data_IF_169289515946
#
_entry.id   IF_169289515946
#
_cell.length_a   1.000
_cell.length_b   1.000
_cell.length_c   1.000
_cell.angle_alpha   90.00
_cell.angle_beta   90.00
_cell.angle_gamma   90.00
#
_symmetry.space_group_name_H-M   'P 1'
#
loop_
_entity.id
_entity.type
_entity.pdbx_description
1 polymer ?
#
# COMPACT_ATOMS: atom_id res chain seq x y z
N UNK A 1 20.29 -55.37 -74.56
CA UNK A 1 21.22 -54.36 -74.63
C UNK A 1 21.43 -53.45 -73.50
N UNK A 2 22.30 -53.88 -72.56
CA UNK A 2 22.53 -52.50 -71.84
C UNK A 2 23.13 -51.89 -71.89
N UNK A 3 23.15 -50.61 -71.05
CA UNK A 3 24.57 -49.72 -70.70
C UNK A 3 24.38 -49.66 -69.03
N UNK A 4 25.27 -49.35 -69.09
CA UNK A 4 26.34 -49.68 -67.16
C UNK A 4 26.12 -48.11 -66.78
N UNK A 5 25.66 -48.39 -65.54
CA UNK A 5 25.71 -47.19 -64.50
C UNK A 5 26.80 -47.35 -64.26
N UNK A 6 27.35 -45.59 -63.89
CA UNK A 6 28.28 -45.59 -63.39
C UNK A 6 27.99 -44.99 -61.76
N UNK A 7 28.84 -45.36 -60.68
CA UNK A 7 28.04 -45.04 -58.91
C UNK A 7 28.32 -43.33 -59.13
N UNK A 8 27.68 -42.65 -58.49
CA UNK A 8 28.28 -40.92 -57.92
C UNK A 8 28.89 -41.09 -56.59
N UNK A 9 30.01 -40.99 -56.51
CA UNK A 9 30.30 -40.89 -54.73
C UNK A 9 30.21 -39.52 -54.13
N UNK A 10 29.11 -39.57 -53.23
CA UNK A 10 28.75 -38.83 -52.36
C UNK A 10 30.10 -38.47 -51.64
N UNK A 11 30.09 -37.09 -51.37
CA UNK A 11 31.35 -36.09 -50.53
C UNK A 11 30.11 -35.74 -49.37
N UNK A 12 31.14 -36.60 -48.19
CA UNK A 12 30.20 -36.35 -47.20
C UNK A 12 31.01 -34.65 -46.30
N UNK A 13 30.49 -33.62 -46.77
CA UNK A 13 31.04 -32.49 -45.74
C UNK A 13 30.34 -32.63 -44.47
N UNK A 14 31.67 -32.71 -43.98
CA UNK A 14 31.59 -32.43 -42.17
C UNK A 14 31.34 -30.97 -41.77
N UNK A 15 30.51 -30.55 -41.79
CA UNK A 15 30.23 -29.44 -41.13
C UNK A 15 30.57 -29.33 -39.35
N UNK A 16 31.55 -28.93 -39.17
CA UNK A 16 31.83 -28.35 -37.81
C UNK A 16 31.34 -27.61 -37.38
N UNK A 17 30.30 -27.45 -36.33
CA UNK A 17 29.82 -26.42 -35.38
C UNK A 17 30.27 -25.82 -34.41
N UNK A 18 30.64 -24.43 -34.53
CA UNK A 18 31.57 -23.99 -34.00
C UNK A 18 30.30 -23.38 -32.91
N UNK A 19 30.52 -24.24 -31.61
CA UNK A 19 29.59 -23.63 -30.51
C UNK A 19 29.98 -22.72 -29.60
N UNK A 20 29.92 -21.49 -30.16
CA UNK A 20 30.81 -20.28 -29.27
C UNK A 20 29.79 -20.15 -28.25
N UNK A 21 30.49 -20.92 -26.86
CA UNK A 21 29.78 -20.82 -25.64
C UNK A 21 29.67 -19.09 -25.45
N UNK A 22 29.35 -18.70 -25.32
CA UNK A 22 29.21 -17.35 -24.60
C UNK A 22 28.91 -17.27 -22.83
N UNK A 23 30.58 -17.33 -22.52
CA UNK A 23 30.43 -17.02 -21.03
C UNK A 23 29.99 -15.83 -20.60
N UNK A 24 28.50 -15.55 -19.87
CA UNK A 24 28.30 -14.70 -19.22
C UNK A 24 28.73 -14.43 -18.40
N UNK A 25 29.21 -13.54 -17.82
CA UNK A 25 29.86 -13.57 -16.29
C UNK A 25 28.41 -13.80 -15.28
N UNK A 26 29.28 -14.57 -14.22
CA UNK A 26 28.30 -14.83 -13.43
C UNK A 26 27.50 -13.59 -12.73
N UNK A 27 26.57 -13.36 -12.15
CA UNK A 27 26.29 -12.71 -11.67
C UNK A 27 26.87 -12.26 -9.89
N UNK A 28 27.54 -13.28 -9.59
CA UNK A 28 28.34 -12.90 -8.29
C UNK A 28 29.51 -12.08 -8.70
N UNK A 29 30.07 -11.47 -9.74
CA UNK A 29 30.94 -10.18 -9.32
C UNK A 29 30.71 -8.71 -8.99
N UNK A 30 29.17 -9.22 -9.37
CA UNK A 30 28.11 -7.48 -9.20
C UNK A 30 28.03 -7.62 -7.85
N UNK A 31 27.96 -8.72 -7.21
CA UNK A 31 27.20 -8.96 -5.77
C UNK A 31 28.73 -8.07 -4.88
N UNK A 32 29.90 -9.10 -5.42
CA UNK A 32 30.85 -8.84 -4.69
C UNK A 32 31.13 -6.93 -5.00
N UNK A 33 31.36 -6.81 -6.33
CA UNK A 33 31.49 -4.85 -5.73
C UNK A 33 30.51 -4.31 -5.22
N UNK A 34 29.19 -4.61 -4.82
CA UNK A 34 28.34 -4.01 -4.15
C UNK A 34 28.76 -4.12 -2.50
N UNK A 35 28.88 -5.30 -2.15
CA UNK A 35 29.23 -5.74 -1.25
C UNK A 35 30.85 -4.86 -0.55
N UNK A 36 31.95 -4.96 -1.58
CA UNK A 36 32.95 -4.49 -1.11
C UNK A 36 32.85 -2.79 -1.07
N UNK A 37 31.89 -2.45 -1.80
CA UNK A 37 31.83 -0.85 -1.39
C UNK A 37 31.11 -0.24 -0.54
N UNK A 38 29.91 -1.37 0.16
CA UNK A 38 29.46 -1.53 1.17
C UNK A 38 30.35 -1.29 2.50
N UNK A 39 31.58 -2.06 2.06
CA UNK A 39 32.65 -2.22 3.88
C UNK A 39 32.99 -0.55 4.00
N UNK A 40 33.37 -0.02 2.40
CA UNK A 40 34.33 1.31 2.28
C UNK A 40 33.58 2.00 2.85
N UNK A 41 32.06 2.06 2.85
CA UNK A 41 31.16 3.15 3.60
C UNK A 41 30.80 3.34 4.65
N UNK A 42 30.51 2.06 5.31
CA UNK A 42 29.11 1.12 6.29
C UNK A 42 29.91 2.45 7.72
N UNK A 43 30.71 3.05 7.49
CA UNK A 43 31.32 3.89 8.61
C UNK A 43 31.46 5.09 8.57
N UNK A 44 30.81 5.85 7.66
CA UNK A 44 30.74 7.26 7.35
C UNK A 44 29.12 7.18 7.41
N UNK A 45 28.72 8.06 7.74
CA UNK A 45 27.13 8.29 7.72
C UNK A 45 26.73 9.06 6.35
N UNK A 46 27.27 9.51 5.87
CA UNK A 46 27.38 10.28 4.42
C UNK A 46 26.93 9.62 3.40
N UNK A 47 28.26 8.72 3.34
CA UNK A 47 28.44 8.18 2.51
C UNK A 47 27.36 6.58 2.27
N UNK A 48 27.36 6.23 3.53
CA UNK A 48 26.91 5.07 3.84
C UNK A 48 24.73 4.91 3.46
N UNK A 49 24.47 7.02 3.81
CA UNK A 49 23.15 6.95 3.67
C UNK A 49 23.05 7.41 2.10
N UNK A 50 23.90 7.95 1.44
CA UNK A 50 23.88 8.03 0.07
C UNK A 50 24.01 6.45 -0.82
N UNK A 51 25.03 5.53 -0.02
CA UNK A 51 24.67 3.83 -0.54
C UNK A 51 23.35 3.26 -0.57
N UNK A 52 22.79 3.81 0.67
CA UNK A 52 21.55 2.95 1.06
C UNK A 52 19.91 3.95 -0.05
N UNK A 53 20.26 4.78 -0.03
CA UNK A 53 19.19 5.95 -0.99
C UNK A 53 19.11 4.92 -2.28
N UNK A 54 20.33 4.62 -2.86
CA UNK A 54 20.83 3.96 -4.29
C UNK A 54 20.01 2.43 -4.24
N UNK A 55 20.39 1.52 -2.82
CA UNK A 55 20.18 0.22 -2.56
C UNK A 55 19.30 -0.36 -3.06
N UNK A 56 18.69 -1.23 -3.82
CA UNK A 56 16.76 -1.70 -4.25
C UNK A 56 16.66 -2.71 -2.59
N UNK A 57 15.65 -1.94 -2.48
CA UNK A 57 14.92 -2.37 -1.28
C UNK A 57 13.83 -3.78 -1.26
N UNK A 58 13.71 -3.83 -2.49
CA UNK A 58 12.67 -5.19 -2.73
C UNK A 58 11.41 -4.63 -2.68
N UNK A 59 10.16 -5.43 -1.45
CA UNK A 59 9.39 -5.05 -1.14
C UNK A 59 8.90 -4.70 0.12
N UNK A 60 7.81 -4.30 0.67
CA UNK A 60 6.87 -4.14 2.08
C UNK A 60 5.93 -5.02 1.69
N UNK A 61 5.76 -6.18 2.71
CA UNK A 61 4.95 -7.25 2.84
C UNK A 61 3.80 -7.01 3.86
N UNK A 62 3.88 -5.60 5.00
CA UNK A 62 3.44 -5.27 5.65
C UNK A 62 3.16 -3.78 6.53
N UNK A 63 2.29 -3.48 5.38
CA UNK A 63 2.04 -2.17 5.67
C UNK A 63 1.06 -1.21 5.95
N UNK A 64 0.12 -0.90 6.95
CA UNK A 64 -1.22 -0.31 7.42
C UNK A 64 -1.28 0.90 6.52
N UNK A 65 -2.14 1.36 5.19
CA UNK A 65 -1.90 2.09 4.20
C UNK A 65 -2.55 3.56 5.53
N UNK A 66 -3.04 3.68 6.04
CA UNK A 66 -3.93 4.30 6.31
C UNK A 66 -2.55 5.37 7.75
N UNK A 67 -2.22 4.24 8.57
CA UNK A 67 -1.26 4.46 9.47
C UNK A 67 0.48 5.15 8.74
N UNK A 68 0.65 5.05 7.50
CA UNK A 68 1.88 5.02 6.69
C UNK A 68 1.69 6.71 6.34
N UNK A 69 0.29 7.59 6.02
CA UNK A 69 0.27 8.50 5.26
C UNK A 69 0.74 9.68 6.04
N UNK A 70 1.64 10.79 5.94
CA UNK A 70 1.86 11.98 6.53
C UNK A 70 0.70 12.63 7.11
N UNK A 71 0.90 13.02 8.26
CA UNK A 71 -0.06 14.16 8.93
C UNK A 71 -0.55 15.07 8.13
N UNK A 72 0.47 15.77 7.20
CA UNK A 72 0.71 16.89 6.38
C UNK A 72 -0.73 16.86 4.97
N UNK A 73 -0.37 15.39 4.69
CA UNK A 73 -0.86 15.06 3.65
C UNK A 73 -2.64 14.73 3.91
N UNK A 74 -2.76 14.27 5.59
CA UNK A 74 -4.50 14.14 5.99
C UNK A 74 -4.78 15.37 6.44
N UNK A 75 -4.12 16.52 6.43
CA UNK A 75 -4.34 18.14 6.73
C UNK A 75 -4.88 18.80 5.20
N UNK A 76 -4.11 18.39 4.07
CA UNK A 76 -4.07 18.91 2.96
C UNK A 76 -5.74 18.75 2.32
N UNK A 77 -5.54 17.03 2.39
CA UNK A 77 -6.81 16.45 2.02
C UNK A 77 -8.30 16.99 3.03
N UNK A 78 -7.88 17.14 4.49
CA UNK A 78 -8.96 17.77 5.11
C UNK A 78 -9.44 19.13 4.97
N UNK A 79 -8.30 20.07 4.30
CA UNK A 79 -8.52 21.04 3.74
C UNK A 79 -9.43 21.67 2.18
N UNK A 80 -9.10 20.37 1.84
CA UNK A 80 -9.86 20.24 0.21
C UNK A 80 -11.22 20.01 0.06
N UNK A 81 -11.58 19.09 1.50
CA UNK A 81 -12.66 18.86 1.66
C UNK A 81 -13.43 19.67 2.63
N UNK A 82 -13.25 21.00 2.73
CA UNK A 82 -13.72 21.69 4.01
C UNK A 82 -14.19 21.34 5.02
N UNK A 83 -13.52 20.37 5.54
CA UNK A 83 -13.01 19.85 6.91
C UNK A 83 -12.62 20.79 8.01
N UNK A 84 -13.72 20.14 9.35
CA UNK A 84 -12.69 21.68 10.65
C UNK A 84 -11.48 20.00 11.69
N UNK A 85 -11.06 21.17 12.62
CA UNK A 85 -10.12 20.48 13.55
C UNK A 85 -10.71 20.96 15.00
N UNK A 86 -10.74 20.16 15.91
CA UNK A 86 -11.01 20.52 17.47
C UNK A 86 -9.45 21.09 17.65
N UNK A 87 -9.49 22.11 18.24
CA UNK A 87 -7.72 22.40 18.66
C UNK A 87 -7.72 21.86 19.82
N UNK A 88 -8.19 21.61 20.92
CA UNK A 88 -7.96 20.98 22.00
C UNK A 88 -8.11 19.27 21.91
N UNK A 89 -8.75 18.47 21.14
CA UNK A 89 -8.72 17.02 20.62
C UNK A 89 -7.43 16.45 19.80
N UNK A 90 -7.32 18.14 18.49
CA UNK A 90 -6.92 17.70 17.37
C UNK A 90 -7.64 16.95 16.63
N UNK A 91 -9.05 16.37 16.57
CA UNK A 91 -9.89 15.49 16.12
C UNK A 91 -10.01 16.23 14.69
N UNK A 92 -9.92 15.61 13.86
CA UNK A 92 -10.42 16.11 12.33
C UNK A 92 -11.92 15.75 12.30
N UNK A 93 -12.76 16.67 11.79
CA UNK A 93 -14.24 16.33 12.00
C UNK A 93 -15.16 16.81 10.37
N UNK A 94 -16.25 16.21 10.09
CA UNK A 94 -16.57 16.93 8.91
C UNK A 94 -17.45 17.73 9.21
N UNK A 95 -17.45 18.81 8.04
CA UNK A 95 -18.48 20.18 8.23
C UNK A 95 -20.27 20.08 8.15
N UNK A 96 -20.74 20.79 9.34
CA UNK A 96 -20.55 22.33 10.16
C UNK A 96 -19.67 22.94 11.28
N UNK A 97 -18.40 23.29 11.55
CA UNK A 97 -17.54 23.19 12.11
C UNK A 97 -18.04 23.74 13.53
N UNK A 98 -19.18 23.91 14.28
CA UNK A 98 -19.77 24.37 15.28
C UNK A 98 -18.50 25.16 16.00
N UNK A 99 -18.19 24.14 16.86
CA UNK A 99 -17.22 25.31 17.89
C UNK A 99 -15.26 24.85 17.42
N UNK A 100 -15.83 23.68 16.59
CA UNK A 100 -13.84 23.33 15.95
C UNK A 100 -13.65 24.15 15.08
N UNK A 101 -12.36 24.92 14.42
CA UNK A 101 -11.44 25.49 13.88
C UNK A 101 -12.00 25.45 12.22
N UNK A 102 -12.16 26.25 10.98
CA UNK A 102 -12.11 25.42 10.02
C UNK A 102 -10.16 25.38 9.50
N UNK A 103 -10.15 24.43 8.78
CA UNK A 103 -8.61 23.87 8.35
C UNK A 103 -7.99 25.40 7.74
N UNK A 104 -8.86 25.62 6.45
CA UNK A 104 -8.81 26.77 5.53
C UNK A 104 -7.92 28.08 6.65
N UNK A 105 -9.00 28.35 7.61
CA UNK A 105 -8.48 29.30 8.59
C UNK A 105 -7.50 29.16 9.27
N UNK A 106 -7.39 28.39 9.42
CA UNK A 106 -5.53 27.92 10.44
C UNK A 106 -4.80 27.96 9.53
N UNK A 107 -5.21 27.18 8.14
CA UNK A 107 -3.97 26.89 7.82
C UNK A 107 -3.50 28.13 6.62
N UNK A 108 -4.26 29.03 6.55
CA UNK A 108 -3.70 30.92 5.89
C UNK A 108 -3.21 31.52 6.77
N UNK A 109 -3.56 31.33 8.66
CA UNK A 109 -2.56 32.34 9.40
C UNK A 109 -1.67 31.30 10.20
N UNK A 110 -0.65 30.64 9.69
CA UNK A 110 0.09 30.02 10.62
C UNK A 110 0.64 30.91 12.00
N UNK A 111 0.92 32.02 11.50
CA UNK A 111 1.04 32.95 12.87
C UNK A 111 0.05 32.83 13.94
N UNK A 112 -1.08 32.19 13.83
CA UNK A 112 -2.19 32.62 14.79
C UNK A 112 -2.14 30.69 15.43
N UNK A 113 -2.32 30.38 14.99
CA UNK A 113 -2.10 29.06 15.02
C UNK A 113 -0.85 27.89 14.57
N UNK A 114 -0.31 27.44 15.47
CA UNK A 114 1.22 26.37 15.07
C UNK A 114 0.67 25.27 14.91
N UNK A 115 1.18 24.72 13.84
CA UNK A 115 0.58 23.73 13.32
C UNK A 115 1.52 22.33 13.43
N UNK A 116 2.98 22.21 13.96
CA UNK A 116 3.58 21.76 14.72
C UNK A 116 2.64 21.04 15.62
N UNK A 117 1.75 21.18 16.57
CA UNK A 117 1.02 20.42 17.64
C UNK A 117 -0.26 19.62 17.34
N UNK A 118 -0.45 20.30 16.07
CA UNK A 118 -1.44 19.35 15.10
C UNK A 118 -0.82 18.29 14.30
N UNK A 119 0.08 18.64 13.57
CA UNK A 119 1.20 17.70 13.18
C UNK A 119 1.60 16.78 14.28
N UNK A 120 2.15 16.73 14.79
CA UNK A 120 2.49 15.91 16.27
C UNK A 120 1.57 15.11 16.93
N UNK A 121 0.24 15.89 16.83
CA UNK A 121 -0.93 15.06 17.40
C UNK A 121 -1.39 14.25 16.09
N UNK A 122 -1.11 14.16 15.05
CA UNK A 122 -1.73 13.41 13.94
C UNK A 122 -0.81 12.38 13.52
N UNK A 123 0.42 12.49 14.44
CA UNK A 123 1.79 11.12 14.19
C UNK A 123 2.07 10.81 15.47
N UNK A 124 3.26 9.93 15.12
CA UNK A 124 4.25 9.75 16.20
C UNK A 124 5.37 10.88 16.26
N UNK A 125 5.31 11.98 15.31
CA UNK A 125 6.94 12.56 15.78
C UNK A 125 6.78 13.71 17.30
N UNK A 126 8.02 13.47 17.27
CA UNK A 126 8.02 14.08 19.11
C UNK A 126 7.21 13.09 19.93
N UNK A 127 6.55 12.25 19.75
CA UNK A 127 5.91 11.73 20.79
C UNK A 127 6.97 11.54 22.17
N UNK A 128 8.10 11.06 21.92
CA UNK A 128 9.17 10.97 23.13
C UNK A 128 9.42 12.36 24.02
N UNK A 129 8.80 13.78 23.90
CA UNK A 129 8.61 15.04 24.56
C UNK A 129 7.30 14.95 24.84
N UNK A 130 6.44 13.99 24.84
CA UNK A 130 4.92 13.76 25.70
C UNK A 130 5.43 13.31 26.83
N UNK A 131 4.23 13.28 27.67
CA UNK A 131 4.01 12.28 28.88
C UNK A 131 2.66 11.19 28.42
N UNK A 132 2.87 10.32 26.89
CA UNK A 132 2.25 9.42 26.65
C UNK A 132 2.76 8.02 25.90
N UNK A 133 2.79 7.05 26.01
CA UNK A 133 3.45 5.95 25.43
C UNK A 133 3.66 6.31 23.85
N UNK A 134 4.51 5.59 23.25
CA UNK A 134 4.38 5.52 21.99
C UNK A 134 3.27 4.80 21.16
N UNK A 135 3.11 3.63 22.19
CA UNK A 135 1.68 3.05 21.49
C UNK A 135 -0.02 3.56 22.00
N UNK A 136 0.38 4.05 23.07
CA UNK A 136 -1.13 5.13 22.25
C UNK A 136 -1.17 6.43 21.73
N UNK A 137 0.36 6.61 21.90
CA UNK A 137 0.06 8.19 20.10
C UNK A 137 -0.55 7.38 19.23
N UNK A 138 0.35 6.71 18.64
CA UNK A 138 0.11 5.56 18.14
C UNK A 138 -1.31 5.57 17.63
N UNK A 139 -2.04 4.55 18.74
CA UNK A 139 -3.20 4.57 18.25
C UNK A 139 -4.56 5.62 18.63
N UNK A 140 -4.22 5.94 19.29
CA UNK A 140 -4.83 7.78 19.57
C UNK A 140 -5.15 8.55 17.84
N UNK A 141 -3.35 8.55 17.04
CA UNK A 141 -4.09 8.88 15.87
C UNK A 141 -5.07 8.67 14.38
N UNK A 142 -5.44 7.32 14.97
CA UNK A 142 -6.41 7.02 13.72
C UNK A 142 -8.01 7.42 14.10
N UNK A 143 -7.89 7.61 15.11
CA UNK A 143 -9.07 8.75 15.49
C UNK A 143 -9.33 10.24 14.96
N UNK A 144 -8.02 10.55 15.39
CA UNK A 144 -7.63 12.18 15.03
C UNK A 144 -7.95 11.97 13.59
N UNK A 145 -7.30 11.15 12.41
CA UNK A 145 -7.46 11.62 10.95
C UNK A 145 -8.28 10.99 10.64
N UNK A 146 -9.19 10.12 11.20
CA UNK A 146 -10.30 9.03 10.34
C UNK A 146 -11.27 9.75 9.57
N UNK A 147 -11.55 11.16 9.52
CA UNK A 147 -12.52 11.81 8.85
C UNK A 147 -11.40 12.26 7.64
N UNK A 148 -10.36 13.06 7.83
CA UNK A 148 -10.00 13.10 6.47
C UNK A 148 -9.49 12.02 5.53
N UNK A 149 -8.61 11.00 5.95
CA UNK A 149 -8.73 9.35 5.60
C UNK A 149 -9.86 8.88 4.58
N UNK A 150 -11.03 8.90 5.18
CA UNK A 150 -12.51 8.82 3.98
C UNK A 150 -12.44 9.26 3.10
N UNK A 151 -12.47 8.33 2.23
CA UNK A 151 -12.70 9.07 0.76
C UNK A 151 -11.58 8.88 -0.26
N UNK A 152 -10.51 8.99 0.69
CA UNK A 152 -9.27 9.20 0.04
C UNK A 152 -8.05 7.95 -0.10
N UNK A 153 -8.57 6.93 -0.05
CA UNK A 153 -8.08 5.75 -0.65
C UNK A 153 -7.12 5.45 -1.64
N UNK A 154 -7.18 5.98 -3.02
CA UNK A 154 -6.69 6.37 -3.99
C UNK A 154 -5.75 7.57 -3.67
N UNK A 155 -6.03 8.48 -2.81
CA UNK A 155 -5.21 9.52 -2.81
C UNK A 155 -3.82 8.81 -1.75
N UNK A 156 -4.17 7.99 -0.74
CA UNK A 156 -2.95 7.27 0.18
C UNK A 156 -2.42 6.29 -0.57
N UNK A 157 -2.66 5.41 -1.58
CA UNK A 157 -1.92 4.22 -2.42
C UNK A 157 -1.29 5.69 -3.04
N UNK A 158 -1.44 6.72 -3.96
CA UNK A 158 -0.54 7.00 -4.67
C UNK A 158 0.49 7.94 -4.29
N UNK A 159 0.18 8.26 -2.42
CA UNK A 159 1.29 8.71 -1.59
C UNK A 159 2.81 7.49 -1.31
N UNK A 160 1.69 6.51 -0.83
CA UNK A 160 2.41 5.22 -0.79
C UNK A 160 3.33 4.88 -1.78
N UNK A 161 3.12 4.43 -3.05
CA UNK A 161 3.61 4.13 -4.16
C UNK A 161 4.58 5.14 -4.64
N UNK A 162 4.56 6.57 -4.01
CA UNK A 162 5.22 7.45 -4.77
C UNK A 162 6.61 7.39 -3.89
N UNK A 163 6.40 7.26 -1.91
CA UNK A 163 7.30 7.51 -1.42
C UNK A 163 8.34 5.68 -1.54
N UNK A 164 7.50 4.97 -2.19
CA UNK A 164 8.15 3.27 -2.35
C UNK A 164 9.18 3.54 -3.43
N UNK A 165 8.90 4.24 -4.53
CA UNK A 165 9.41 4.21 -6.01
C UNK A 165 10.50 5.35 -5.52
N UNK A 166 10.69 6.49 -4.84
CA UNK A 166 11.35 7.55 -4.48
C UNK A 166 12.51 6.38 -3.38
N UNK A 167 12.37 5.13 -2.96
CA UNK A 167 13.09 4.64 -1.81
C UNK A 167 13.53 3.28 -2.81
N UNK A 168 13.70 2.96 -3.71
CA UNK A 168 13.79 2.43 -4.56
C UNK A 168 13.19 0.79 -4.45
N UNK A 169 12.25 0.47 -3.97
CA UNK A 169 11.15 -0.19 -3.18
C UNK A 169 10.10 -0.57 -5.18
N UNK A 170 10.13 -2.12 -5.00
CA UNK A 170 9.43 -2.29 -6.54
C UNK A 170 7.91 -2.74 -6.05
N UNK A 171 7.36 -3.37 -5.16
CA UNK A 171 6.35 -4.48 -4.57
C UNK A 171 5.86 -3.66 -3.29
N UNK A 172 4.54 -3.46 -2.73
CA UNK A 172 3.93 -3.15 -1.39
C UNK A 172 2.41 -3.81 -1.46
N UNK A 173 2.79 -4.70 -0.57
CA UNK A 173 0.87 -5.02 -0.05
C UNK A 173 0.31 -3.99 1.49
N UNK A 174 -0.59 -3.76 0.92
CA UNK A 174 -1.19 -2.56 1.36
C UNK A 174 -2.64 -2.94 1.96
N UNK A 175 -2.38 -3.27 4.09
CA UNK A 175 -3.71 -3.32 4.51
C UNK A 175 -4.84 -2.35 4.79
N UNK A 176 -6.35 -2.89 4.05
CA UNK A 176 -7.42 -2.25 4.04
C UNK A 176 -8.49 -2.63 4.62
N UNK A 177 -9.19 -1.65 5.45
CA UNK A 177 -10.77 -2.27 5.98
C UNK A 177 -11.59 -2.33 5.28
N UNK A 178 -11.41 -2.39 3.89
CA UNK A 178 -12.65 -2.39 2.84
C UNK A 178 -13.67 -3.11 3.18
N UNK A 179 -15.03 -2.87 3.04
CA UNK A 179 -16.29 -3.84 3.33
C UNK A 179 -16.43 -4.11 4.47
N UNK A 180 -15.20 -3.97 5.69
CA UNK A 180 -14.83 -4.55 6.72
C UNK A 180 -15.55 -4.59 8.13
N UNK A 181 -16.67 -2.86 7.88
CA UNK A 181 -17.53 -2.48 8.97
C UNK A 181 -18.70 -2.80 8.57
N UNK A 182 -19.29 -2.89 6.93
CA UNK A 182 -20.27 -3.26 6.80
C UNK A 182 -20.74 -4.78 6.96
N UNK A 183 -19.64 -5.53 6.44
CA UNK A 183 -20.37 -6.84 7.25
C UNK A 183 -19.78 -7.33 8.51
N UNK A 184 -19.69 -6.64 9.12
CA UNK A 184 -19.31 -6.26 10.67
C UNK A 184 -20.45 -5.65 11.58
N UNK A 185 -21.15 -5.17 10.84
CA UNK A 185 -22.72 -4.81 11.04
C UNK A 185 -23.91 -5.50 10.92
N UNK A 186 -23.87 -6.29 9.58
CA UNK A 186 -24.31 -7.43 9.27
C UNK A 186 -24.55 -8.19 9.90
N UNK A 187 -23.31 -9.02 10.74
CA UNK A 187 -23.08 -9.74 11.60
C UNK A 187 -24.06 -9.06 12.57
N UNK A 188 -23.49 -8.32 13.00
CA UNK A 188 -24.28 -7.96 14.80
C UNK A 188 -25.94 -7.75 14.57
N UNK A 189 -26.53 -7.82 13.22
CA UNK A 189 -28.19 -7.93 13.08
C UNK A 189 -28.33 -9.01 12.80
N UNK A 190 -27.77 -10.06 12.81
CA UNK A 190 -27.60 -11.67 12.57
C UNK A 190 -28.80 -12.57 13.58
N UNK A 191 -29.30 -11.68 14.63
CA UNK A 191 -29.73 -12.11 15.79
C UNK A 191 -30.31 -13.60 16.20
N UNK A 192 -29.59 -14.34 15.75
CA UNK A 192 -29.48 -16.04 16.15
C UNK A 192 -28.54 -16.73 16.64
N UNK A 193 -28.34 -16.05 18.00
CA UNK A 193 -27.71 -16.31 18.96
C UNK A 193 -27.42 -17.95 19.36
N UNK A 194 -28.61 -18.71 19.08
CA UNK A 194 -28.34 -19.97 19.14
C UNK A 194 -28.27 -20.94 17.61
N UNK A 195 -27.35 -20.30 16.97
CA UNK A 195 -26.82 -20.79 15.63
C UNK A 195 -24.87 -20.47 15.69
N UNK A 196 -24.82 -21.44 15.16
CA UNK A 196 -23.16 -21.21 14.42
C UNK A 196 -22.76 -20.06 13.73
N UNK A 197 -22.06 -19.71 14.04
CA UNK A 197 -21.84 -18.35 13.56
C UNK A 197 -21.92 -18.09 12.13
N UNK A 198 -21.57 -19.31 10.70
CA UNK A 198 -21.38 -19.72 9.61
C UNK A 198 -22.95 -19.86 9.17
N UNK A 199 -23.72 -20.31 10.03
CA UNK A 199 -25.30 -20.59 9.51
C UNK A 199 -26.60 -18.90 9.92
N UNK A 200 -25.36 -17.70 10.84
CA UNK A 200 -25.79 -16.73 11.25
C UNK A 200 -25.50 -15.57 10.66
N UNK A 201 -24.74 -15.77 9.49
CA UNK A 201 -24.21 -15.10 8.25
C UNK A 201 -24.74 -15.48 7.39
N UNK A 202 -25.50 -14.10 6.64
CA UNK A 202 -26.21 -14.33 5.15
C UNK A 202 -24.91 -14.37 3.90
N UNK A 203 -24.76 -15.18 3.38
CA UNK A 203 -23.45 -15.21 2.33
C UNK A 203 -23.96 -14.67 0.93
N UNK A 204 -25.23 -14.60 0.53
CA UNK A 204 -25.19 -13.68 -0.73
C UNK A 204 -25.38 -12.08 -0.45
N UNK A 205 -25.91 -11.87 1.09
CA UNK A 205 -24.96 -10.32 1.42
C UNK A 205 -23.68 -9.67 1.52
N UNK A 206 -23.07 -10.73 1.70
CA UNK A 206 -21.35 -11.09 1.90
C UNK A 206 -20.69 -10.83 0.66
N UNK A 207 -21.55 -11.61 -0.10
CA UNK A 207 -21.36 -11.32 -1.89
C UNK A 207 -21.30 -10.67 -2.55
N UNK A 208 -22.46 -9.57 -2.11
CA UNK A 208 -22.83 -7.90 -2.24
C UNK A 208 -21.80 -6.91 -2.00
N UNK A 209 -21.68 -7.22 -0.57
CA UNK A 209 -20.38 -6.52 -0.08
C UNK A 209 -18.95 -6.39 -0.98
N UNK A 210 -18.98 -7.98 -1.35
CA UNK A 210 -17.49 -8.45 -2.41
C UNK A 210 -17.47 -7.49 -3.63
N UNK A 211 -18.84 -7.77 -4.29
CA UNK A 211 -18.76 -6.73 -5.35
C UNK A 211 -18.62 -5.54 -5.44
N UNK A 212 -19.44 -4.67 -4.40
CA UNK A 212 -18.94 -3.65 -4.18
C UNK A 212 -17.55 -2.92 -3.78
N UNK A 213 -16.72 -4.02 -2.86
CA UNK A 213 -15.25 -3.82 -2.43
C UNK A 213 -14.15 -3.98 -3.39
N UNK A 214 -14.58 -4.65 -4.79
CA UNK A 214 -13.84 -4.92 -5.44
C UNK A 214 -14.16 -3.78 -6.67
N UNK A 215 -15.32 -3.46 -6.66
CA UNK A 215 -15.45 -1.88 -7.77
C UNK A 215 -14.56 -0.69 -6.70
N UNK A 216 -14.60 -0.42 -5.59
CA UNK A 216 -13.83 0.24 -4.75
C UNK A 216 -12.27 0.06 -5.19
N UNK A 217 -12.26 -1.30 -5.34
CA UNK A 217 -10.42 -1.10 -5.76
C UNK A 217 -10.11 -1.25 -6.93
N UNK A 218 -11.23 -0.85 -7.90
CA UNK A 218 -11.02 -0.53 -9.23
C UNK A 218 -10.87 1.29 -9.27
N UNK A 219 -11.55 1.61 -8.56
CA UNK A 219 -11.96 3.58 -8.33
C UNK A 219 -10.77 3.65 -7.56
N UNK A 220 -10.21 3.36 -6.55
CA UNK A 220 -8.91 3.52 -6.14
C UNK A 220 -7.55 3.28 -7.00
N UNK A 221 -7.72 2.15 -7.94
CA UNK A 221 -6.58 1.78 -8.97
C UNK A 221 -6.56 3.22 -9.95
N UNK A 222 -7.89 3.54 -10.51
CA UNK A 222 -7.82 4.42 -11.40
C UNK A 222 -7.44 5.83 -10.69
N UNK A 223 -8.03 6.28 -9.72
CA UNK A 223 -7.12 7.56 -9.28
C UNK A 223 -5.98 7.63 -8.14
N UNK A 224 -5.29 6.41 -8.19
CA UNK A 224 -3.84 6.63 -7.78
C UNK A 224 -3.29 6.86 -8.87
N UNK A 225 -3.33 6.14 -10.00
CA UNK A 225 -3.18 6.29 -11.79
C UNK A 225 -2.70 7.70 -12.26
N UNK A 226 -4.26 8.11 -11.98
CA UNK A 226 -4.10 9.46 -11.96
C UNK A 226 -3.00 10.76 -11.39
N UNK A 227 -3.46 10.21 -10.19
CA UNK A 227 -2.51 11.42 -9.66
C UNK A 227 -0.98 10.72 -9.57
N UNK A 228 -0.39 9.91 -9.89
CA UNK A 228 0.95 9.78 -9.89
C UNK A 228 1.36 10.18 -11.73
N UNK A 229 0.11 10.70 -12.56
CA UNK A 229 0.37 10.78 -14.19
C UNK A 229 0.85 9.44 -14.85
N UNK A 230 0.51 8.19 -14.62
CA UNK A 230 1.02 7.20 -14.85
C UNK A 230 0.25 6.42 -16.53
N UNK A 231 0.77 6.69 -17.27
CA UNK A 231 0.01 6.76 -18.93
C UNK A 231 1.41 5.96 -19.25
N UNK A 232 1.06 5.05 -20.40
CA UNK A 232 1.73 4.53 -21.32
C UNK A 232 1.93 5.05 -22.59
N UNK A 233 1.88 6.11 -22.52
CA UNK A 233 2.73 7.31 -23.30
C UNK A 233 3.65 7.99 -23.07
N UNK A 234 3.55 8.02 -21.26
CA UNK A 234 4.98 9.08 -20.83
C UNK A 234 6.33 8.96 -21.29
N UNK A 235 6.97 9.69 -21.55
CA UNK A 235 8.38 9.52 -21.97
C UNK A 235 8.90 8.96 -20.86
N UNK A 236 8.80 8.82 -20.13
CA UNK A 236 9.70 8.35 -18.67
C UNK A 236 8.72 8.02 -17.58
N UNK A 237 8.79 6.76 -17.25
CA UNK A 237 8.01 6.47 -15.98
C UNK A 237 8.10 7.37 -14.81
N UNK A 238 6.76 7.84 -14.37
CA UNK A 238 6.91 8.61 -13.29
C UNK A 238 6.79 7.84 -11.78
N UNK A 239 7.50 8.50 -11.11
CA UNK A 239 7.66 7.62 -9.70
C UNK A 239 6.79 7.05 -8.99
N UNK A 240 7.18 5.95 -8.88
CA UNK A 240 5.96 4.77 -8.29
C UNK A 240 4.90 4.15 -9.08
N UNK A 241 5.13 4.71 -10.49
CA UNK A 241 4.18 3.99 -11.32
C UNK A 241 4.30 2.46 -11.73
N UNK A 242 5.98 2.37 -11.56
CA UNK A 242 6.69 0.72 -11.87
C UNK A 242 6.68 -0.10 -10.03
N UNK A 243 5.90 0.73 -9.28
CA UNK A 243 6.12 -0.03 -7.84
C UNK A 243 4.64 -0.91 -7.66
N UNK A 244 4.52 -2.51 -7.96
CA UNK A 244 3.35 -3.52 -7.76
C UNK A 244 2.83 -2.68 -6.44
N UNK A 245 1.43 -2.97 -6.40
CA UNK A 245 0.14 -3.33 -4.86
C UNK A 245 -0.38 -4.14 -5.08
N UNK A 246 -0.18 -5.08 -3.89
CA UNK A 246 -0.83 -6.03 -3.57
C UNK A 246 -2.10 -5.22 -2.50
N UNK A 247 -2.76 -6.12 -1.62
CA UNK A 247 -3.76 -5.83 -0.80
C UNK A 247 -3.94 -7.07 -0.17
N UNK A 248 -3.96 -6.60 1.02
CA UNK A 248 -4.28 -7.73 2.57
C UNK A 248 -5.68 -6.78 3.22
N UNK A 249 -6.35 -7.69 3.59
CA UNK A 249 -7.69 -7.57 3.74
C UNK A 249 -7.99 -7.52 5.41
N UNK A 250 -7.51 -6.30 6.34
CA UNK A 250 -7.59 -5.72 7.44
C UNK A 250 -8.77 -6.35 8.24
N UNK A 251 -8.84 -7.62 9.23
CA UNK A 251 -9.89 -7.71 9.73
C UNK A 251 -9.80 -7.19 11.15
N UNK A 252 -10.70 -6.86 11.67
CA UNK A 252 -10.67 -5.74 12.98
C UNK A 252 -11.00 -6.87 14.31
N UNK A 253 -10.21 -7.24 14.88
CA UNK A 253 -10.74 -8.00 16.00
C UNK A 253 -10.85 -7.45 17.50
N UNK A 254 -11.32 -6.45 17.45
CA UNK A 254 -11.45 -6.03 18.52
C UNK A 254 -13.39 -5.90 18.85
N UNK A 255 -14.10 -6.40 17.33
CA UNK A 255 -15.05 -6.97 17.41
C UNK A 255 -15.68 -7.63 17.88
N UNK A 256 -16.73 -8.22 18.12
CA UNK A 256 -17.48 -9.40 19.09
C UNK A 256 -17.27 -10.64 17.86
N UNK A 257 -16.84 -11.76 18.26
CA UNK A 257 -16.52 -12.89 17.98
C UNK A 257 -17.15 -13.29 16.58
N UNK A 258 -18.69 -12.96 16.51
CA UNK A 258 -19.71 -13.49 15.17
C UNK A 258 -18.87 -12.32 14.10
N UNK A 259 -18.52 -11.00 14.44
CA UNK A 259 -18.55 -9.92 13.61
C UNK A 259 -16.99 -10.68 12.59
N UNK A 260 -15.83 -10.64 13.90
CA UNK A 260 -14.70 -11.01 13.20
C UNK A 260 -15.15 -12.48 12.52
N UNK A 261 -15.33 -12.85 12.88
CA UNK A 261 -15.80 -14.51 11.84
C UNK A 261 -16.35 -13.79 10.51
N UNK A 262 -17.45 -13.01 10.76
CA UNK A 262 -17.93 -12.12 9.18
C UNK A 262 -17.17 -11.05 7.83
N UNK A 263 -15.85 -11.01 9.10
CA UNK A 263 -14.68 -9.87 8.37
C UNK A 263 -13.93 -10.89 7.74
N UNK A 264 -13.59 -12.23 8.49
CA UNK A 264 -12.68 -13.31 8.18
C UNK A 264 -13.52 -13.87 6.76
N UNK A 265 -14.75 -14.39 6.73
CA UNK A 265 -15.52 -14.79 5.88
C UNK A 265 -15.43 -13.70 4.60
N UNK A 266 -15.24 -12.44 4.43
CA UNK A 266 -15.57 -11.56 3.85
C UNK A 266 -13.89 -11.24 3.35
N UNK A 267 -12.49 -11.28 3.82
CA UNK A 267 -11.70 -11.58 3.41
C UNK A 267 -11.09 -12.53 2.52
N UNK A 268 -11.34 -14.07 2.79
CA UNK A 268 -11.62 -14.80 1.95
C UNK A 268 -12.28 -15.16 0.79
N UNK A 269 -13.57 -14.62 0.67
CA UNK A 269 -14.07 -14.35 -0.52
C UNK A 269 -13.46 -13.42 -1.47
N UNK A 270 -13.26 -12.02 -0.97
CA UNK A 270 -12.43 -11.07 -1.48
C UNK A 270 -10.92 -11.67 -2.06
N UNK A 271 -10.08 -12.52 -1.75
CA UNK A 271 -8.70 -13.39 -2.05
C UNK A 271 -9.21 -14.59 -3.26
N UNK A 272 -10.49 -14.53 -2.92
CA UNK A 272 -10.60 -15.39 -4.13
C UNK A 272 -11.33 -14.50 -5.67
N UNK A 273 -12.22 -13.70 -5.34
CA UNK A 273 -12.64 -12.85 -6.36
C UNK A 273 -11.91 -11.97 -7.09
N UNK A 274 -10.78 -11.08 -6.19
CA UNK A 274 -10.13 -10.35 -6.68
C UNK A 274 -8.54 -10.66 -6.85
N UNK A 275 -7.81 -10.60 -7.76
CA UNK A 275 -6.45 -11.06 -7.75
C UNK A 275 -5.52 -9.86 -6.69
N UNK A 276 -5.62 -8.50 -6.85
CA UNK A 276 -5.16 -7.62 -6.12
C UNK A 276 -5.14 -7.83 -4.46
N UNK A 277 -6.09 -8.66 -4.10
CA UNK A 277 -6.20 -8.86 -2.63
C UNK A 277 -5.31 -10.28 -2.44
N UNK A 278 -4.57 -10.45 -1.72
CA UNK A 278 -3.33 -11.60 -2.15
C UNK A 278 -3.51 -11.88 -0.16
N UNK A 279 -3.89 -11.78 0.46
CA UNK A 279 -4.22 -12.36 1.88
C UNK A 279 -5.17 -11.40 2.62
N UNK A 280 -4.87 -11.84 4.02
CA UNK A 280 -5.49 -11.32 5.06
C UNK A 280 -4.91 -10.91 6.27
N UNK A 281 -4.83 -9.76 7.13
CA UNK A 281 -4.52 -9.42 8.36
C UNK A 281 -5.30 -9.10 9.37
N UNK A 282 -4.72 -9.91 11.00
CA UNK A 282 -5.37 -10.30 11.87
C UNK A 282 -4.84 -8.85 12.77
#
# INVERSE_FOLDING_TARGET
MNPTATPIRAATACKALLVILLTFPAPSALANSAAHYFETVKQDPVKLRQFLQQFPKGGDLHNHLSGAIYAESYLAWAREDGKCIDLDTHIITPPPCGSAANLDEIMADASRTPMEPIIDALSIRNFARRSISGHDQFFATFDRFRSAAMGRFGDMVAEARRRAGRQNMVYLELMLSLGMLEVAQLAAHSGRLDRPFGQRINHAEVDTIVDAVVKQLDDIEIRQKQLLGCSSEAAVTPTGCDVTVRFQAQVLRTFAPVQVYAQTLLAVKLIKADPRVVGLNF
#
